data_IF_847656342955
#
_entry.id   IF_847656342955
#
_cell.length_a   1.000
_cell.length_b   1.000
_cell.length_c   1.000
_cell.angle_alpha   90.00
_cell.angle_beta   90.00
_cell.angle_gamma   90.00
#
_symmetry.space_group_name_H-M   'P 1'
#
loop_
_entity.id
_entity.type
_entity.pdbx_description
1 polymer ?
#
# COMPACT_ATOMS: atom_id res chain seq x y z
N UNK A 1 8.55 -17.68 14.82
CA UNK A 1 7.29 -17.99 14.66
C UNK A 1 6.08 -17.11 15.16
N UNK A 2 5.87 -16.60 13.26
CA UNK A 2 4.66 -15.26 13.58
C UNK A 2 3.06 -16.27 14.17
N UNK A 3 2.67 -15.24 15.13
CA UNK A 3 1.60 -15.44 16.04
C UNK A 3 0.46 -14.23 15.19
N UNK A 4 -0.49 -15.25 14.57
CA UNK A 4 -1.93 -14.46 14.07
C UNK A 4 -3.02 -14.06 15.33
N UNK A 5 -4.02 -13.42 15.14
CA UNK A 5 -4.63 -13.00 16.50
C UNK A 5 -5.25 -11.67 15.87
N UNK A 6 -6.60 -12.11 16.22
CA UNK A 6 -7.84 -10.71 16.23
C UNK A 6 -7.43 -9.64 17.44
N UNK A 7 -7.51 -8.44 17.06
CA UNK A 7 -7.24 -7.45 18.56
C UNK A 7 -8.39 -6.38 17.88
N UNK A 8 -8.77 -5.33 18.74
CA UNK A 8 -9.76 -4.46 18.42
C UNK A 8 -9.14 -3.09 18.01
N UNK A 9 -9.56 -2.54 17.51
CA UNK A 9 -8.94 -0.92 16.89
C UNK A 9 -7.97 -0.43 17.83
N UNK A 10 -9.07 -0.15 19.14
CA UNK A 10 -7.84 0.45 20.08
C UNK A 10 -6.85 -0.06 20.69
N UNK A 11 -6.52 -1.35 20.71
CA UNK A 11 -5.54 -2.07 20.78
C UNK A 11 -4.01 -1.76 19.55
N UNK A 12 -4.64 -2.04 18.26
CA UNK A 12 -4.30 -1.83 17.35
C UNK A 12 -4.21 -0.75 17.54
N UNK A 13 -4.35 0.44 17.45
CA UNK A 13 -4.11 1.74 17.90
C UNK A 13 -2.64 2.52 18.88
N UNK A 14 -2.91 1.67 19.81
CA UNK A 14 -2.09 1.58 20.81
C UNK A 14 -1.17 0.87 20.44
N UNK A 15 -0.74 0.10 20.12
CA UNK A 15 0.39 -0.71 19.53
C UNK A 15 1.26 -0.22 18.56
N UNK A 16 0.27 0.47 17.44
CA UNK A 16 0.87 0.82 16.10
C UNK A 16 1.90 1.85 16.56
N UNK A 17 0.80 3.33 17.66
CA UNK A 17 1.27 4.27 17.53
C UNK A 17 2.45 4.63 19.30
N UNK A 18 2.98 3.38 20.09
CA UNK A 18 3.56 3.38 20.69
C UNK A 18 5.18 2.80 20.18
N UNK A 19 4.99 1.88 18.79
CA UNK A 19 5.99 2.02 18.03
C UNK A 19 6.30 3.09 16.86
N UNK A 20 5.77 3.39 16.20
CA UNK A 20 5.81 4.33 15.70
C UNK A 20 4.65 5.68 15.71
N UNK A 21 5.30 6.33 16.36
CA UNK A 21 4.22 7.04 16.87
C UNK A 21 3.71 8.67 15.40
N UNK A 22 4.45 8.73 14.59
CA UNK A 22 4.29 9.17 13.61
C UNK A 22 3.28 9.34 12.78
N UNK A 23 2.31 7.47 12.85
CA UNK A 23 1.24 7.17 12.39
C UNK A 23 -0.24 7.90 12.71
N UNK A 24 -0.19 8.32 13.99
CA UNK A 24 -1.12 8.97 14.07
C UNK A 24 -1.70 10.09 13.06
N UNK A 25 -0.83 10.45 12.58
CA UNK A 25 -1.52 11.04 11.59
C UNK A 25 -1.98 10.81 9.82
N UNK A 26 -2.13 9.65 9.81
CA UNK A 26 -2.37 8.65 8.95
C UNK A 26 -3.14 7.47 8.97
N UNK A 27 -3.06 6.80 10.03
CA UNK A 27 -3.82 5.45 10.23
C UNK A 27 -5.06 5.85 11.90
N UNK A 28 -6.04 5.59 11.57
CA UNK A 28 -7.09 5.44 12.37
C UNK A 28 -7.65 4.11 12.31
N UNK A 29 -7.06 3.21 12.83
CA UNK A 29 -8.32 1.52 13.03
C UNK A 29 -9.81 2.02 13.15
N UNK A 30 -10.26 2.65 13.93
CA UNK A 30 -10.84 3.19 14.82
C UNK A 30 -12.51 3.61 13.50
N UNK A 31 -12.16 4.16 12.10
CA UNK A 31 -13.12 4.48 11.50
C UNK A 31 -14.04 3.53 11.29
N UNK A 32 -15.34 4.23 11.02
CA UNK A 32 -16.38 3.04 10.60
C UNK A 32 -16.36 2.49 9.27
N UNK A 33 -15.18 3.09 8.58
CA UNK A 33 -15.46 2.06 6.88
C UNK A 33 -14.19 0.85 7.45
N UNK A 34 -14.03 0.86 8.27
CA UNK A 34 -13.40 -1.07 8.99
C UNK A 34 -14.57 -1.30 9.22
N UNK A 35 -15.61 -1.24 9.72
CA UNK A 35 -16.82 -1.90 10.36
C UNK A 35 -16.86 -3.17 9.37
N UNK A 36 -16.96 -4.68 9.77
CA UNK A 36 -17.19 -5.69 9.17
C UNK A 36 -19.08 -5.47 9.25
N UNK A 37 -19.76 -6.54 8.31
CA UNK A 37 -21.02 -6.54 8.36
C UNK A 37 -21.90 -7.12 9.23
N UNK A 38 -21.21 -7.42 10.66
CA UNK A 38 -21.61 -7.20 12.23
C UNK A 38 -21.44 -5.66 12.67
N UNK A 39 -20.79 -4.93 11.95
CA UNK A 39 -20.63 -3.67 12.62
C UNK A 39 -19.58 -3.42 14.02
N UNK A 40 -18.81 -4.49 13.56
CA UNK A 40 -17.54 -4.35 14.62
C UNK A 40 -16.46 -4.06 14.09
N UNK A 41 -15.43 -3.26 14.51
CA UNK A 41 -14.30 -3.19 13.96
C UNK A 41 -13.11 -3.91 14.52
N UNK A 42 -12.21 -4.60 13.81
CA UNK A 42 -11.56 -6.03 14.06
C UNK A 42 -10.47 -5.83 13.32
N UNK A 43 -8.68 -6.36 14.21
CA UNK A 43 -7.70 -6.36 13.52
C UNK A 43 -6.74 -7.05 13.41
N UNK A 44 -6.92 -7.73 12.39
CA UNK A 44 -5.70 -8.67 12.49
C UNK A 44 -4.44 -8.53 12.28
N UNK A 45 -3.64 -8.65 13.45
CA UNK A 45 -2.56 -8.99 14.15
C UNK A 45 -1.30 -10.27 13.89
N UNK A 46 -0.90 -9.99 13.09
CA UNK A 46 0.16 -10.34 12.56
C UNK A 46 1.55 -10.29 13.51
N UNK A 47 2.23 -10.88 14.80
CA UNK A 47 3.01 -10.58 15.45
C UNK A 47 4.47 -11.15 14.87
N UNK A 48 5.39 -10.20 15.21
CA UNK A 48 6.87 -10.43 14.59
C UNK A 48 6.79 -10.60 13.07
N UNK A 49 7.91 -10.80 12.32
CA UNK A 49 7.94 -11.37 10.60
C UNK A 49 6.91 -11.78 10.82
N UNK A 50 6.55 -11.46 9.10
CA UNK A 50 5.60 -12.26 8.28
C UNK A 50 5.64 -12.34 7.02
N UNK A 51 5.42 -13.74 6.63
CA UNK A 51 6.00 -14.28 5.20
C UNK A 51 4.78 -15.25 4.91
N UNK A 52 3.95 -14.68 3.22
CA UNK A 52 3.79 -15.35 2.04
C UNK A 52 3.98 -15.71 1.51
N UNK A 53 4.23 -16.86 1.17
CA UNK A 53 5.00 -17.55 0.04
C UNK A 53 3.92 -17.39 -1.27
N UNK A 54 3.27 -16.59 -1.19
CA UNK A 54 2.58 -16.78 -2.37
C UNK A 54 1.37 -15.20 -2.25
N UNK A 55 0.15 -15.54 -3.18
CA UNK A 55 -0.20 -13.70 -3.39
C UNK A 55 -0.93 -13.74 -1.45
N UNK A 56 -1.18 -12.37 -0.96
CA UNK A 56 -1.60 -11.77 -0.05
C UNK A 56 -2.70 -11.18 -0.44
N UNK A 57 -3.62 -11.06 0.55
CA UNK A 57 -4.99 -10.33 0.17
C UNK A 57 -5.26 -9.52 1.58
N UNK A 58 -5.70 -8.18 1.61
CA UNK A 58 -6.63 -7.85 2.80
C UNK A 58 -7.73 -7.39 2.37
N UNK A 59 -8.60 -8.66 2.83
CA UNK A 59 -10.32 -8.65 2.55
C UNK A 59 -10.49 -7.58 2.73
N UNK A 60 -11.22 -8.18 4.32
CA UNK A 60 -12.99 -7.52 4.87
C UNK A 60 -12.14 -6.60 6.37
N UNK A 61 -11.23 -6.82 6.91
CA UNK A 61 -10.85 -6.31 8.35
C UNK A 61 -9.27 -5.98 8.27
N UNK A 62 -9.31 -4.37 8.94
CA UNK A 62 -7.68 -3.93 8.85
C UNK A 62 -6.59 -5.39 9.20
N UNK A 63 -5.17 -4.97 8.74
CA UNK A 63 -3.89 -5.79 8.84
C UNK A 63 -3.08 -4.88 9.63
N UNK A 64 -2.49 -5.24 10.88
CA UNK A 64 -1.79 -4.88 11.59
C UNK A 64 -0.65 -5.71 11.65
N UNK A 65 0.73 -5.28 10.80
CA UNK A 65 2.44 -6.40 11.23
C UNK A 65 2.71 -5.96 11.79
N UNK A 66 2.90 -6.56 13.25
CA UNK A 66 3.98 -5.79 13.80
C UNK A 66 5.53 -6.15 13.82
N UNK A 67 5.94 -6.01 12.68
CA UNK A 67 7.21 -6.87 12.66
C UNK A 67 7.57 -6.08 10.55
N UNK A 68 8.65 -7.01 9.61
CA UNK A 68 8.32 -6.73 8.69
C UNK A 68 6.88 -7.93 7.91
N UNK A 69 7.30 -7.58 6.33
CA UNK A 69 6.07 -7.77 6.16
C UNK A 69 6.49 -8.14 4.41
N UNK A 70 6.63 -9.67 4.19
CA UNK A 70 7.44 -10.46 2.87
C UNK A 70 6.14 -11.21 1.93
N UNK A 71 5.66 -10.65 0.72
CA UNK A 71 4.90 -11.61 0.13
C UNK A 71 5.57 -12.15 -1.31
N UNK A 72 6.03 -13.17 -1.43
CA UNK A 72 6.94 -13.57 -2.31
C UNK A 72 5.50 -13.31 -3.99
N UNK A 73 4.41 -13.30 -3.73
CA UNK A 73 3.08 -13.04 -4.83
C UNK A 73 2.97 -11.60 -4.66
N UNK A 74 1.86 -11.60 -5.35
CA UNK A 74 1.39 -10.22 -5.22
C UNK A 74 0.47 -9.47 -3.70
N UNK A 75 0.80 -8.52 -3.19
CA UNK A 75 0.00 -8.19 -2.07
C UNK A 75 -0.93 -7.26 -2.93
N UNK A 76 -2.35 -7.37 -2.25
CA UNK A 76 -3.48 -5.95 -3.07
C UNK A 76 -4.41 -5.95 -1.73
N UNK A 77 -4.95 -4.64 -1.25
CA UNK A 77 -6.45 -4.77 -0.81
C UNK A 77 -7.05 -4.34 -1.43
N UNK A 78 -7.04 -4.15 -3.16
CA UNK A 78 -8.36 -4.19 -3.80
C UNK A 78 -9.34 -5.13 -4.12
N UNK A 79 -9.21 -6.53 -3.31
CA UNK A 79 -9.85 -7.55 -3.68
C UNK A 79 -11.63 -7.38 -4.18
N UNK A 80 -11.85 -7.44 -2.54
CA UNK A 80 -13.50 -7.19 -2.62
C UNK A 80 -14.16 -5.69 -1.77
N UNK A 81 -13.18 -5.34 -0.85
CA UNK A 81 -13.91 -3.95 -0.11
C UNK A 81 -13.17 -2.36 -0.77
N UNK A 82 -13.53 -1.77 -0.83
CA UNK A 82 -13.45 -0.40 -1.37
C UNK A 82 -12.30 0.36 0.07
N UNK A 83 -12.64 0.24 1.11
CA UNK A 83 -11.77 0.51 2.19
C UNK A 83 -11.53 -0.61 3.10
N UNK A 84 -10.35 -0.61 2.96
CA UNK A 84 -8.68 -1.11 3.65
C UNK A 84 -7.80 -0.87 4.49
N UNK A 85 -7.14 -1.16 5.29
CA UNK A 85 -6.17 -0.59 6.32
C UNK A 85 -5.36 -1.47 6.42
N UNK A 86 -4.29 -1.41 5.70
CA UNK A 86 -2.98 -2.21 6.10
C UNK A 86 -1.82 -1.14 6.49
N UNK A 87 -1.26 -1.73 8.03
CA UNK A 87 0.26 -1.42 8.32
C UNK A 87 1.21 -2.30 8.90
N UNK A 88 2.18 -2.27 8.68
CA UNK A 88 3.41 -2.58 8.68
C UNK A 88 4.44 -1.64 9.88
N UNK A 89 4.70 -2.17 11.02
CA UNK A 89 5.81 -1.59 11.72
C UNK A 89 7.14 -1.95 11.67
N UNK A 90 7.66 -2.45 10.37
CA UNK A 90 8.91 -2.63 10.07
C UNK A 90 8.63 -2.50 8.30
N UNK A 91 9.74 -3.00 7.24
CA UNK A 91 9.74 -3.46 6.50
C UNK A 91 8.67 -4.16 5.24
N UNK A 92 8.66 -3.83 4.47
CA UNK A 92 7.36 -3.95 3.33
C UNK A 92 7.99 -4.41 2.23
N UNK A 93 8.47 -5.86 1.86
CA UNK A 93 9.02 -6.29 0.52
C UNK A 93 7.41 -6.73 -0.02
N UNK A 94 7.76 -7.20 -1.58
CA UNK A 94 6.76 -7.62 -2.32
C UNK A 94 6.98 -8.04 -3.97
N UNK A 95 6.38 -9.09 -4.65
CA UNK A 95 6.51 -9.06 -5.91
C UNK A 95 5.98 -8.01 -7.02
N UNK A 96 4.93 -7.90 -6.63
CA UNK A 96 3.82 -7.03 -7.01
C UNK A 96 3.11 -6.13 -5.86
N UNK A 97 2.68 -5.23 -6.12
CA UNK A 97 1.48 -4.50 -4.94
C UNK A 97 0.41 -3.84 -5.91
N UNK A 98 -0.96 -3.83 -5.34
CA UNK A 98 -1.89 -3.35 -6.09
C UNK A 98 -3.00 -2.78 -4.78
N UNK A 99 -2.95 -1.60 -4.47
CA UNK A 99 -3.46 -0.56 -3.09
C UNK A 99 -4.51 0.14 -3.67
N UNK A 100 -5.48 -0.07 -3.30
CA UNK A 100 -6.98 0.68 -3.40
C UNK A 100 -7.56 1.12 -2.33
N UNK A 101 -7.00 0.37 -0.57
CA UNK A 101 -7.06 1.35 0.09
C UNK A 101 -6.14 1.93 1.15
N UNK A 102 -5.82 2.10 2.43
CA UNK A 102 -4.91 3.12 3.10
C UNK A 102 -3.38 1.87 3.28
N UNK A 103 -2.57 1.66 2.91
CA UNK A 103 -1.25 1.40 3.78
C UNK A 103 -0.20 2.41 4.17
N UNK A 104 0.26 2.05 5.33
CA UNK A 104 1.16 2.75 5.88
C UNK A 104 2.55 1.53 6.63
N UNK A 105 4.07 2.18 6.24
CA UNK A 105 4.57 1.11 6.29
C UNK A 105 5.73 2.11 7.38
N UNK A 106 6.03 2.21 8.36
CA UNK A 106 7.30 2.55 9.20
C UNK A 106 8.59 2.43 8.85
N UNK A 107 9.02 1.21 8.20
CA UNK A 107 10.08 0.95 7.70
C UNK A 107 9.98 1.33 5.96
N UNK A 108 10.54 0.23 4.88
CA UNK A 108 10.93 1.09 3.97
C UNK A 108 9.63 0.23 3.01
N UNK A 109 10.13 0.45 1.82
CA UNK A 109 9.23 -0.44 1.06
C UNK A 109 9.12 -1.01 -0.33
N UNK A 110 10.06 -1.81 -0.41
CA UNK A 110 10.40 -2.94 -1.41
C UNK A 110 9.80 -3.79 -2.42
N UNK A 111 9.17 -3.78 -3.77
CA UNK A 111 8.31 -3.70 -4.86
C UNK A 111 9.01 -4.14 -5.60
N UNK A 112 9.62 -5.67 -6.40
CA UNK A 112 10.12 -5.83 -6.89
C UNK A 112 10.04 -5.60 -8.50
N UNK A 113 8.90 -5.60 -9.07
CA UNK A 113 7.82 -5.13 -9.85
C UNK A 113 7.01 -3.58 -9.89
N UNK A 114 5.87 -4.03 -9.92
CA UNK A 114 5.21 -2.85 -9.86
C UNK A 114 4.08 -2.38 -8.44
N UNK A 115 4.55 -1.20 -7.97
CA UNK A 115 3.33 -0.52 -7.29
C UNK A 115 2.35 0.19 -8.19
N UNK A 116 1.26 -0.15 -8.19
CA UNK A 116 -0.23 0.69 -8.62
C UNK A 116 -1.12 1.08 -7.25
N UNK A 117 -0.77 1.99 -6.87
CA UNK A 117 -1.86 2.53 -5.98
C UNK A 117 -2.83 3.88 -6.40
N UNK A 118 -4.22 3.22 -6.32
CA UNK A 118 -5.38 3.94 -7.18
C UNK A 118 -6.17 4.74 -5.62
N UNK A 119 -6.64 5.38 -5.40
CA UNK A 119 -7.84 5.49 -4.22
C UNK A 119 -8.62 6.18 -4.91
N UNK A 120 -9.88 5.28 -4.88
CA UNK A 120 -11.39 5.57 -5.20
C UNK A 120 -11.67 6.53 -4.08
N UNK A 121 -11.32 6.77 -3.02
CA UNK A 121 -12.35 6.96 -1.64
C UNK A 121 -11.07 8.07 -0.60
N UNK A 122 -10.06 8.93 -1.30
CA UNK A 122 -9.23 9.54 -0.52
C UNK A 122 -8.01 8.73 0.76
N UNK A 123 -7.82 7.41 0.76
CA UNK A 123 -6.99 6.71 1.11
C UNK A 123 -5.64 6.93 0.62
N UNK A 124 -4.93 6.79 1.53
CA UNK A 124 -3.32 7.03 1.43
C UNK A 124 -2.02 6.04 1.47
N UNK A 125 -1.45 5.75 0.74
CA UNK A 125 0.03 5.48 0.88
C UNK A 125 1.10 6.15 1.05
N UNK A 126 1.21 5.35 2.69
CA UNK A 126 2.06 6.22 3.24
C UNK A 126 3.40 5.46 3.64
N UNK A 127 4.56 5.25 3.43
CA UNK A 127 5.89 5.08 3.53
C UNK A 127 6.83 5.99 4.22
N UNK A 128 7.71 5.88 5.59
CA UNK A 128 8.29 6.10 5.99
C UNK A 128 9.52 6.39 5.75
N UNK A 129 10.03 5.01 5.33
CA UNK A 129 11.53 4.74 5.34
C UNK A 129 11.22 5.29 3.78
N UNK A 130 12.57 4.18 2.83
CA UNK A 130 12.46 4.73 0.89
C UNK A 130 11.74 3.58 0.44
N UNK A 131 11.31 4.45 -0.60
CA UNK A 131 10.33 3.52 -1.43
C UNK A 131 11.39 2.50 -3.13
N UNK A 132 11.11 1.55 -3.06
CA UNK A 132 11.57 0.67 -4.40
C UNK A 132 10.97 0.22 -5.03
N UNK A 133 10.85 0.28 -6.74
CA UNK A 133 10.16 -0.31 -7.62
C UNK A 133 10.86 -0.33 -9.28
N UNK A 134 10.39 -1.47 -9.78
CA UNK A 134 10.99 -1.44 -11.26
C UNK A 134 9.83 0.11 -11.76
N UNK A 135 8.52 -0.19 -11.28
CA UNK A 135 7.33 0.75 -11.82
C UNK A 135 6.44 1.37 -10.87
N UNK A 136 6.18 2.97 -10.12
CA UNK A 136 5.39 2.86 -9.15
C UNK A 136 4.07 4.01 -10.67
N UNK A 137 3.05 3.67 -9.69
CA UNK A 137 1.83 4.26 -10.40
C UNK A 137 0.99 4.95 -8.87
N UNK A 138 0.56 6.23 -9.28
CA UNK A 138 -0.03 6.66 -8.48
C UNK A 138 -1.08 7.52 -9.05
N UNK A 139 -2.46 6.73 -8.54
CA UNK A 139 -3.49 7.59 -9.27
C UNK A 139 -4.91 7.71 -8.39
N UNK A 140 -4.69 9.43 -7.65
CA UNK A 140 -5.51 9.61 -6.72
C UNK A 140 -5.70 9.41 -5.18
N UNK A 141 -4.34 8.66 -4.99
CA UNK A 141 -3.97 8.96 -3.54
C UNK A 141 -3.30 9.63 -3.41
N UNK A 142 -3.34 9.80 -1.61
CA UNK A 142 -2.35 10.74 -0.83
C UNK A 142 -1.33 9.89 -0.69
N UNK A 143 -0.52 10.04 -1.73
CA UNK A 143 1.26 9.17 -1.07
C UNK A 143 2.16 9.96 -0.66
N UNK A 144 2.89 9.54 0.10
CA UNK A 144 3.55 10.48 0.67
C UNK A 144 4.98 9.28 1.25
N UNK A 145 6.06 9.38 0.62
CA UNK A 145 7.20 9.00 1.42
C UNK A 145 8.50 9.83 1.87
N UNK A 146 8.72 9.17 3.02
CA UNK A 146 9.53 10.06 3.68
C UNK A 146 11.23 10.09 3.32
N UNK A 147 11.41 8.79 2.79
CA UNK A 147 12.69 8.06 2.26
C UNK A 147 13.04 8.82 1.00
N UNK A 148 14.42 8.05 0.39
CA UNK A 148 14.41 8.06 -1.07
C UNK A 148 13.05 7.53 -1.85
N UNK A 149 13.25 8.09 -3.43
CA UNK A 149 12.76 7.05 -4.12
C UNK A 149 13.25 6.63 -5.28
N UNK A 150 13.20 5.32 -5.42
CA UNK A 150 14.13 4.53 -6.80
C UNK A 150 13.01 3.77 -6.76
N UNK A 151 12.93 4.37 -7.97
CA UNK A 151 11.98 3.51 -9.49
C UNK A 151 12.57 4.29 -11.08
N UNK A 152 12.02 3.35 -11.88
CA UNK A 152 12.86 3.83 -12.79
C UNK A 152 11.64 4.47 -14.17
N UNK A 153 10.33 3.99 -13.56
CA UNK A 153 9.31 4.92 -13.82
C UNK A 153 7.93 4.95 -13.09
N UNK A 154 7.40 6.39 -13.07
CA UNK A 154 6.68 6.90 -11.99
C UNK A 154 5.25 7.34 -13.11
N UNK A 155 3.97 7.29 -12.75
CA UNK A 155 3.06 7.89 -13.37
C UNK A 155 2.39 8.70 -12.13
N UNK A 156 2.30 9.73 -11.86
CA UNK A 156 1.56 10.12 -10.69
C UNK A 156 0.73 11.67 -10.74
N UNK A 157 -0.27 12.17 -10.06
CA UNK A 157 -0.99 13.00 -9.81
C UNK A 157 -0.98 13.79 -8.48
N UNK A 158 0.01 13.17 -7.35
CA UNK A 158 -0.81 13.82 -6.05
C UNK A 158 0.70 13.28 -4.62
N UNK A 159 2.02 12.95 -5.40
CA UNK A 159 2.83 12.29 -4.00
C UNK A 159 3.67 13.46 -3.90
N UNK A 160 3.52 12.94 -2.59
CA UNK A 160 4.82 14.10 -2.04
C UNK A 160 6.13 13.32 -1.79
N UNK A 161 7.07 13.90 -1.25
CA UNK A 161 8.42 13.19 -0.46
C UNK A 161 8.84 14.47 0.54
N UNK A 162 9.48 14.03 1.39
CA UNK A 162 10.11 14.53 2.35
C UNK A 162 10.63 14.00 3.80
N UNK A 163 12.06 14.57 3.69
CA UNK A 163 12.47 14.18 4.91
C UNK A 163 12.19 14.67 6.45
N UNK A 164 11.32 13.85 7.23
CA UNK A 164 11.17 14.65 8.63
C UNK A 164 9.33 15.17 8.49
N UNK A 165 9.27 16.02 9.45
CA UNK A 165 7.98 16.82 9.08
C UNK A 165 7.31 17.72 8.19
N UNK A 166 8.22 18.13 7.15
CA UNK A 166 8.31 19.01 5.92
C UNK A 166 7.82 17.91 4.60
N UNK A 167 6.98 17.75 4.99
CA UNK A 167 6.33 17.53 3.17
C UNK A 167 6.37 18.25 1.71
N UNK A 168 7.13 17.95 1.35
CA UNK A 168 7.51 18.15 -0.34
C UNK A 168 7.06 18.02 -1.54
N UNK A 169 6.13 18.71 -2.50
CA UNK A 169 5.78 18.00 -3.85
C UNK A 169 6.91 17.09 -4.36
N UNK A 170 6.66 15.81 -4.85
CA UNK A 170 8.39 15.20 -5.77
C UNK A 170 8.00 15.73 -6.49
N UNK A 171 9.54 16.73 -6.58
CA UNK A 171 9.52 17.78 -8.20
C UNK A 171 10.29 16.94 -9.30
N UNK A 172 11.17 15.58 -9.08
CA UNK A 172 11.37 14.83 -10.07
C UNK A 172 11.19 14.05 -10.49
N UNK A 173 9.81 13.63 -10.74
CA UNK A 173 9.26 13.47 -11.41
C UNK A 173 8.44 13.66 -13.31
N UNK A 174 9.21 14.18 -14.07
CA UNK A 174 8.40 14.17 -15.47
C UNK A 174 6.51 13.37 -14.78
N UNK A 175 5.50 13.98 -14.49
CA UNK A 175 4.13 13.38 -14.96
C UNK A 175 3.93 13.03 -16.35
N UNK A 176 4.11 12.02 -16.23
CA UNK A 176 4.00 11.26 -17.67
C UNK A 176 2.85 10.80 -17.16
N UNK A 177 1.59 10.07 -18.48
CA UNK A 177 0.50 10.05 -18.52
C UNK A 177 0.92 8.22 -18.26
N UNK A 178 -0.56 7.60 -17.38
CA UNK A 178 -0.41 5.82 -17.13
C UNK A 178 -0.02 5.20 -18.59
N UNK A 179 -0.48 6.06 -19.79
CA UNK A 179 -0.54 5.69 -21.29
C UNK A 179 0.91 5.75 -21.53
N UNK A 180 2.10 5.99 -20.73
CA UNK A 180 3.75 5.70 -21.44
C UNK A 180 3.75 4.95 -20.39
N UNK A 181 3.74 4.62 -19.41
CA UNK A 181 4.23 3.62 -18.74
C UNK A 181 3.53 2.39 -18.61
N UNK A 182 2.38 1.81 -18.82
CA UNK A 182 1.64 0.87 -18.94
C UNK A 182 1.52 0.39 -20.38
N UNK A 183 1.10 -1.20 -20.45
CA UNK A 183 1.23 -1.64 -22.30
C UNK A 183 -0.62 -0.91 -22.01
N UNK A 184 -0.90 -0.68 -23.77
CA UNK A 184 -1.90 -0.58 -24.02
C UNK A 184 -3.18 -1.21 -23.88
N UNK A 185 -3.23 -3.05 -23.22
CA UNK A 185 -3.79 -3.56 -23.40
C UNK A 185 -4.55 -3.48 -22.17
N UNK A 186 -3.76 -2.54 -20.97
CA UNK A 186 -3.98 -2.01 -19.40
C UNK A 186 -4.78 -0.72 -19.64
N UNK A 187 -5.43 -0.10 -20.36
CA UNK A 187 -6.09 1.18 -20.55
C UNK A 187 -7.22 0.93 -21.20
N UNK A 188 -8.00 1.79 -20.58
CA UNK A 188 -9.32 1.86 -21.62
C UNK A 188 -9.91 3.42 -21.36
N UNK A 189 -9.50 4.04 -22.67
CA UNK A 189 -8.88 5.19 -22.82
C UNK A 189 -7.59 6.14 -22.28
N UNK A 190 -8.24 6.82 -21.84
CA UNK A 190 -7.10 7.54 -21.28
C UNK A 190 -6.85 7.01 -19.68
N UNK A 191 -7.82 5.79 -19.22
CA UNK A 191 -7.98 5.14 -17.33
C UNK A 191 -7.99 4.07 -17.79
N UNK A 192 -6.84 3.83 -16.67
CA UNK A 192 -6.25 2.25 -16.24
C UNK A 192 -7.65 1.34 -15.92
N UNK A 193 -7.17 -0.01 -16.14
CA UNK A 193 -8.02 -1.35 -16.15
C UNK A 193 -7.32 -1.63 -14.91
N UNK A 194 -7.93 -1.20 -13.75
CA UNK A 194 -7.04 -2.01 -12.36
C UNK A 194 -7.30 -3.78 -12.25
N UNK A 195 -8.99 -4.19 -13.10
CA UNK A 195 -8.98 -5.22 -12.86
C UNK A 195 -7.72 -6.11 -13.71
N UNK A 196 -7.54 -5.30 -15.25
CA UNK A 196 -6.80 -6.09 -15.62
C UNK A 196 -5.01 -6.18 -15.39
N UNK A 197 -4.68 -5.33 -14.75
CA UNK A 197 -3.40 -4.93 -14.08
C UNK A 197 -3.10 -5.96 -13.03
N UNK A 198 -4.25 -5.91 -11.97
CA UNK A 198 -4.48 -7.19 -11.21
C UNK A 198 -4.21 -8.76 -11.55
N UNK A 199 -5.50 -8.69 -12.33
CA UNK A 199 -5.08 -10.23 -12.94
C UNK A 199 -3.69 -10.42 -13.76
N UNK A 200 -3.15 -9.41 -14.32
CA UNK A 200 -2.09 -9.79 -14.80
C UNK A 200 -0.61 -9.54 -14.06
N UNK A 201 -0.70 -9.23 -12.73
CA UNK A 201 0.27 -8.99 -11.68
C UNK A 201 0.22 -10.41 -11.18
N UNK A 202 -1.11 -10.99 -10.92
CA UNK A 202 -1.11 -12.36 -10.33
C UNK A 202 -0.88 -13.38 -11.32
N UNK A 203 -1.07 -13.24 -12.51
CA UNK A 203 -0.42 -14.07 -13.89
C UNK A 203 1.05 -13.70 -13.86
N UNK A 204 2.26 -13.27 -12.93
CA UNK A 204 3.16 -12.25 -13.37
C UNK A 204 3.25 -12.11 -14.70
N UNK A 205 2.53 -11.33 -15.81
CA UNK A 205 2.51 -10.89 -16.56
C UNK A 205 3.51 -9.25 -16.35
N UNK A 206 4.26 -8.94 -17.26
CA UNK A 206 4.72 -7.80 -17.77
C UNK A 206 3.36 -6.69 -18.14
N UNK A 207 3.55 -5.51 -17.24
CA UNK A 207 2.24 -4.32 -17.50
C UNK A 207 3.21 -3.46 -17.70
N UNK A 208 4.19 -3.10 -17.31
CA UNK A 208 5.15 -1.69 -17.87
C UNK A 208 5.19 -1.98 -19.39
N UNK A 209 5.83 -1.17 -19.78
CA UNK A 209 6.35 -1.12 -21.20
C UNK A 209 8.22 -1.13 -21.40
#
# INVERSE_FOLDING_TARGET
MTKHQTISAERACALAFAKAPWLREYVDFRQRDYENSAGDIIVHLYSGDTVFDGDFAVEANSVLVDGNLDVRGVLSDCADRQFTLLVVLGDLTARDMLSCGSVAVDGSVHVERLIYVNSLFDCSFVVYGDLSADGFVEEGSHSWVGGNIDTRQIVQCALHQGRGDAKQEYEDGSEVEASEVLLPEFLDGDNTEIRAIFMAQREGRVVLK
#
